data_IF_829750525367
#
_entry.id   IF_829750525367
#
_cell.length_a   1.000
_cell.length_b   1.000
_cell.length_c   1.000
_cell.angle_alpha   90.00
_cell.angle_beta   90.00
_cell.angle_gamma   90.00
#
_symmetry.space_group_name_H-M   'P 1'
#
loop_
_entity.id
_entity.type
_entity.pdbx_description
1 polymer ?
#
# COMPACT_ATOMS: atom_id res chain seq x y z
N UNK A 1 -4.75 -12.42 18.45
CA UNK A 1 -3.48 -10.88 17.72
C UNK A 1 -4.19 -10.07 17.30
N UNK A 2 -4.06 -9.12 18.29
CA UNK A 2 -4.27 -7.84 18.26
C UNK A 2 -3.42 -7.10 16.66
N UNK A 3 -4.08 -7.38 15.42
CA UNK A 3 -3.52 -6.45 14.47
C UNK A 3 -4.15 -4.60 14.99
N UNK A 4 -3.02 -3.83 15.01
CA UNK A 4 -3.16 -2.12 15.50
C UNK A 4 -3.89 -2.53 13.88
N UNK A 5 -5.29 -1.23 13.64
CA UNK A 5 -5.79 -0.66 12.77
C UNK A 5 -4.90 0.00 12.00
N UNK A 6 -4.27 0.03 11.22
CA UNK A 6 -3.39 1.37 10.10
C UNK A 6 -4.14 2.95 10.35
N UNK A 7 -3.70 3.56 10.70
CA UNK A 7 -4.05 4.73 10.87
C UNK A 7 -5.11 5.15 9.70
N UNK A 8 -6.14 5.77 10.13
CA UNK A 8 -7.35 5.65 9.25
C UNK A 8 -7.08 6.76 8.64
N UNK A 9 -6.75 6.68 6.93
CA UNK A 9 -6.80 7.42 6.08
C UNK A 9 -8.08 7.69 5.12
N UNK A 10 -8.05 8.78 4.79
CA UNK A 10 -9.53 9.31 4.74
C UNK A 10 -9.37 10.38 3.01
N UNK A 11 -10.22 9.91 2.15
CA UNK A 11 -10.11 11.30 1.02
C UNK A 11 -12.02 10.91 0.56
N UNK A 12 -12.46 11.47 -0.29
CA UNK A 12 -13.85 10.98 -0.90
C UNK A 12 -13.18 10.25 -2.03
N UNK A 13 -13.97 9.47 -2.25
CA UNK A 13 -13.95 8.45 -3.20
C UNK A 13 -14.93 7.95 -4.28
N UNK A 14 -16.35 8.86 -3.55
CA UNK A 14 -17.42 8.38 -4.20
C UNK A 14 -18.21 9.74 -4.61
N UNK A 15 -18.11 10.81 -4.65
CA UNK A 15 -17.83 11.99 -5.19
C UNK A 15 -19.29 12.94 -4.28
N UNK A 16 -19.79 12.16 -2.87
CA UNK A 16 -20.66 12.91 -2.83
C UNK A 16 -19.93 14.07 -1.55
N UNK A 17 -18.36 14.29 -1.65
CA UNK A 17 -18.39 15.60 -0.39
C UNK A 17 -18.10 15.22 1.02
N UNK A 18 -18.63 13.70 1.40
CA UNK A 18 -17.71 13.56 2.49
C UNK A 18 -16.53 12.32 2.48
N UNK A 19 -15.86 12.56 3.28
CA UNK A 19 -14.72 11.53 3.28
C UNK A 19 -14.98 10.06 4.06
N UNK A 20 -14.34 9.68 3.03
CA UNK A 20 -14.85 7.75 2.75
C UNK A 20 -13.63 7.18 3.99
N UNK A 21 -13.61 6.10 4.25
CA UNK A 21 -12.96 5.61 5.12
C UNK A 21 -12.04 4.18 3.89
N UNK A 22 -10.61 3.93 4.15
CA UNK A 22 -9.81 2.81 3.83
C UNK A 22 -9.15 2.31 4.69
N UNK A 23 -9.38 1.35 4.95
CA UNK A 23 -8.59 0.52 6.14
C UNK A 23 -8.13 -0.91 5.26
N UNK A 24 -6.79 -1.23 5.53
CA UNK A 24 -6.33 -2.86 5.72
C UNK A 24 -6.60 -3.66 6.69
N UNK A 25 -5.58 -4.37 6.60
CA UNK A 25 -6.29 -5.80 7.65
C UNK A 25 -5.57 -7.05 7.07
N UNK A 26 -5.56 -8.20 7.49
CA UNK A 26 -5.69 -9.56 7.33
C UNK A 26 -5.00 -10.13 8.17
N UNK A 27 -4.11 -11.48 8.07
CA UNK A 27 -3.22 -12.48 9.08
C UNK A 27 -2.15 -12.55 8.08
N UNK A 28 -1.32 -12.69 9.22
CA UNK A 28 0.26 -12.77 8.47
C UNK A 28 0.53 -14.18 8.20
N UNK A 29 1.22 -14.08 7.07
CA UNK A 29 2.04 -15.56 6.06
C UNK A 29 1.04 -16.10 5.56
N UNK A 30 -0.57 -15.19 5.27
CA UNK A 30 -1.26 -16.24 4.09
C UNK A 30 -2.04 -15.23 3.31
N UNK A 31 -2.75 -15.43 2.48
CA UNK A 31 -3.59 -14.81 1.16
C UNK A 31 -4.43 -13.90 2.02
N UNK A 32 -4.92 -13.03 2.07
CA UNK A 32 -5.57 -12.19 2.65
C UNK A 32 -6.98 -12.43 1.88
N UNK A 33 -8.17 -12.86 2.00
CA UNK A 33 -9.65 -12.35 1.02
C UNK A 33 -9.86 -10.87 1.92
N UNK A 34 -10.58 -10.53 0.92
CA UNK A 34 -11.09 -8.63 1.63
C UNK A 34 -10.15 -8.02 2.76
N UNK A 35 -9.28 -7.97 2.52
CA UNK A 35 -8.62 -7.28 3.44
C UNK A 35 -7.94 -6.07 3.46
N UNK A 36 -8.41 -5.23 2.47
CA UNK A 36 -8.60 -4.16 1.95
C UNK A 36 -9.97 -3.69 1.75
N UNK A 37 -10.15 -2.31 2.36
CA UNK A 37 -11.68 -2.28 2.19
C UNK A 37 -11.94 -0.68 2.51
N UNK A 38 -12.64 -0.27 1.57
CA UNK A 38 -13.32 0.99 1.62
C UNK A 38 -14.61 1.04 1.68
N UNK A 39 -14.65 2.27 3.14
CA UNK A 39 -16.10 2.12 3.36
C UNK A 39 -16.56 3.62 3.20
N UNK A 40 -17.69 4.16 2.74
CA UNK A 40 -18.39 5.46 2.47
C UNK A 40 -18.47 6.29 4.08
N UNK A 41 -18.07 7.31 4.60
CA UNK A 41 -18.01 7.83 5.25
C UNK A 41 -19.51 8.43 5.96
N UNK A 42 -20.64 8.70 5.07
CA UNK A 42 -21.65 9.00 5.10
C UNK A 42 -22.62 7.77 6.15
N UNK A 43 -22.69 7.03 5.51
CA UNK A 43 -23.64 5.59 5.84
C UNK A 43 -22.94 4.39 6.36
N UNK A 44 -21.44 3.79 6.17
CA UNK A 44 -20.57 3.31 6.32
C UNK A 44 -20.68 1.86 5.72
N UNK A 45 -21.60 2.31 4.45
CA UNK A 45 -21.58 1.13 3.51
C UNK A 45 -20.19 1.10 2.70
N UNK A 46 -20.53 -0.37 2.61
CA UNK A 46 -19.01 -0.78 1.64
C UNK A 46 -18.95 -0.64 0.13
N UNK A 47 -18.22 0.42 -0.08
CA UNK A 47 -17.69 1.39 -1.36
C UNK A 47 -16.90 -0.06 -2.38
N UNK A 48 -15.72 -0.54 -1.91
CA UNK A 48 -14.76 -1.69 -2.58
C UNK A 48 -14.57 -2.25 -1.65
N UNK A 49 -13.69 -3.39 -2.01
CA UNK A 49 -13.04 -4.66 -1.28
C UNK A 49 -11.95 -5.02 -2.13
N UNK A 50 -10.79 -5.52 -1.31
CA UNK A 50 -9.57 -6.14 -2.26
C UNK A 50 -9.09 -7.02 -1.37
N UNK A 51 -8.73 -8.09 -1.88
CA UNK A 51 -7.67 -9.16 -1.33
C UNK A 51 -6.25 -8.71 -1.70
N UNK A 52 -5.68 -9.58 -0.25
CA UNK A 52 -4.04 -8.98 -0.61
C UNK A 52 -2.77 -10.01 -0.77
N UNK A 53 -2.03 -10.40 -1.05
CA UNK A 53 -1.08 -11.26 -0.56
C UNK A 53 -0.86 -11.90 0.66
N UNK A 54 -1.06 -11.18 1.66
CA UNK A 54 -0.64 -11.16 2.89
C UNK A 54 -1.14 -9.59 3.65
N UNK A 55 -0.92 -9.72 5.05
CA UNK A 55 -1.69 -8.86 5.78
C UNK A 55 -1.20 -7.14 5.35
N UNK A 56 -1.99 -6.39 5.73
CA UNK A 56 -2.06 -4.85 5.06
C UNK A 56 -1.91 -3.97 6.45
N UNK A 57 -0.82 -3.77 6.67
CA UNK A 57 -0.71 -2.52 7.92
C UNK A 57 -0.62 -1.22 7.65
N UNK A 58 0.05 -0.93 6.79
CA UNK A 58 0.59 0.67 6.05
C UNK A 58 -0.84 0.88 6.42
N UNK A 59 -0.73 2.35 6.22
CA UNK A 59 -1.45 3.49 6.32
C UNK A 59 -1.80 4.01 5.10
N UNK A 60 -3.08 3.91 4.22
CA UNK A 60 -3.17 4.50 3.08
C UNK A 60 -2.50 6.00 2.62
N UNK A 61 -2.49 6.30 1.37
CA UNK A 61 -1.98 7.64 1.17
C UNK A 61 -3.00 7.76 -0.10
N UNK A 62 -2.93 9.07 -0.95
CA UNK A 62 -3.96 8.91 -1.57
C UNK A 62 -3.62 9.88 -2.96
N UNK A 63 -3.53 10.10 -4.12
CA UNK A 63 -3.10 11.02 -5.32
C UNK A 63 -4.17 10.38 -6.55
N UNK A 64 -4.91 11.10 -6.82
CA UNK A 64 -5.81 10.83 -8.30
C UNK A 64 -4.64 10.51 -9.84
N UNK A 65 -4.18 8.90 -10.17
CA UNK A 65 -3.37 8.97 -10.74
C UNK A 65 -4.18 8.53 -11.99
N UNK A 66 -5.51 8.42 -12.30
CA UNK A 66 -5.94 7.83 -13.14
C UNK A 66 -7.09 9.36 -14.29
N UNK A 67 -7.03 10.73 -13.08
CA UNK A 67 -7.37 11.58 -13.60
C UNK A 67 -8.91 11.67 -13.84
N UNK A 68 -9.37 10.71 -12.91
CA UNK A 68 -10.75 10.73 -13.07
C UNK A 68 -11.43 11.93 -12.02
N UNK A 69 -11.02 12.24 -11.33
CA UNK A 69 -11.02 13.37 -10.38
C UNK A 69 -11.41 12.77 -8.54
N UNK A 70 -11.15 11.38 -8.66
CA UNK A 70 -11.03 10.63 -7.25
C UNK A 70 -9.59 10.56 -7.48
N UNK A 71 -9.62 10.23 -5.82
CA UNK A 71 -8.14 9.99 -5.22
C UNK A 71 -8.04 8.40 -5.74
N UNK A 72 -6.72 7.77 -6.11
CA UNK A 72 -6.52 6.40 -5.74
C UNK A 72 -5.76 6.20 -4.83
N UNK A 73 -5.53 5.35 -4.48
CA UNK A 73 -5.19 4.39 -3.09
C UNK A 73 -3.80 3.73 -3.05
N UNK A 74 -2.93 4.38 -1.85
CA UNK A 74 -1.71 3.65 -2.49
C UNK A 74 -1.68 3.48 -0.61
N UNK A 75 -1.11 1.44 -1.12
CA UNK A 75 -1.39 1.09 0.21
C UNK A 75 -0.55 -0.10 0.51
N UNK A 76 0.31 0.05 1.64
CA UNK A 76 1.41 -1.52 1.81
C UNK A 76 1.18 -2.13 3.18
N UNK A 77 2.06 -3.33 2.72
CA UNK A 77 2.02 -4.57 4.21
C UNK A 77 3.30 -5.31 3.90
N UNK A 78 3.12 -6.88 4.19
CA UNK A 78 3.80 -8.05 4.08
C UNK A 78 3.97 -8.25 3.10
N UNK A 79 4.62 -9.55 3.03
CA UNK A 79 5.18 -10.39 1.66
C UNK A 79 5.48 -9.62 -0.07
N UNK A 80 6.07 -8.16 0.48
CA UNK A 80 6.54 -7.27 -1.22
C UNK A 80 5.37 -6.57 -1.19
N UNK A 81 4.26 -6.01 -0.64
CA UNK A 81 2.73 -5.46 -1.24
C UNK A 81 2.96 -4.10 -1.11
N UNK A 82 3.56 -2.94 -1.75
CA UNK A 82 2.94 -2.36 -2.25
C UNK A 82 2.04 -1.85 -3.27
N UNK A 83 0.43 -1.39 -3.05
CA UNK A 83 -0.26 -1.55 -3.98
C UNK A 83 -0.82 0.03 -4.24
N UNK A 84 -1.18 0.28 -5.70
CA UNK A 84 -1.77 1.15 -6.58
C UNK A 84 -2.97 0.72 -6.71
N UNK A 85 -4.49 1.28 -6.14
CA UNK A 85 -5.52 1.39 -6.49
C UNK A 85 -6.30 2.11 -6.53
N UNK A 86 -7.49 1.45 -7.81
CA UNK A 86 -8.39 2.48 -8.16
C UNK A 86 -9.51 3.19 -7.18
N UNK A 87 -9.58 4.26 -6.90
CA UNK A 87 -10.49 4.73 -5.59
C UNK A 87 -11.96 4.92 -5.81
N UNK A 88 -11.92 4.73 -7.03
CA UNK A 88 -13.68 4.66 -6.99
C UNK A 88 -13.98 3.32 -7.47
N UNK A 89 -13.15 2.38 -7.95
CA UNK A 89 -13.31 0.73 -7.89
C UNK A 89 -13.17 -0.43 -7.28
N UNK A 90 -12.10 0.07 -6.45
CA UNK A 90 -10.81 -1.17 -6.54
C UNK A 90 -10.14 -1.46 -7.01
N UNK A 91 -10.19 -1.41 -8.24
CA UNK A 91 -9.22 -2.30 -9.19
C UNK A 91 -7.81 -2.15 -9.53
N UNK A 92 -7.21 -2.92 -9.37
CA UNK A 92 -5.46 -2.81 -9.35
C UNK A 92 -4.89 -1.69 -10.60
N UNK A 93 -4.42 -0.77 -10.28
CA UNK A 93 -3.54 0.08 -10.99
C UNK A 93 -2.60 -1.04 -11.00
N UNK A 94 -1.22 -1.01 -10.10
CA UNK A 94 0.15 -1.50 -9.83
C UNK A 94 -0.08 -2.45 -8.83
N UNK A 95 0.70 -3.00 -8.95
CA UNK A 95 1.80 -4.17 -7.79
C UNK A 95 2.79 -3.72 -7.81
N UNK A 96 3.60 -3.56 -7.03
CA UNK A 96 5.11 -3.10 -6.83
C UNK A 96 6.18 -4.63 -6.81
N UNK A 97 5.23 -5.72 -6.25
CA UNK A 97 5.92 -6.83 -6.02
C UNK A 97 4.70 -7.75 -7.44
N UNK A 98 5.37 -8.67 -8.27
CA UNK A 98 6.72 -8.88 -8.74
C UNK A 98 7.28 -8.70 -9.00
N UNK A 99 7.57 -7.47 -9.92
CA UNK A 99 8.23 -6.43 -11.20
C UNK A 99 9.52 -6.42 -10.67
N UNK A 100 9.80 -5.96 -9.96
CA UNK A 100 10.95 -5.82 -9.24
C UNK A 100 11.89 -6.70 -8.26
N UNK A 101 10.90 -7.69 -7.78
CA UNK A 101 11.66 -8.62 -7.08
C UNK A 101 11.32 -10.27 -7.45
N UNK A 102 12.65 -10.60 -6.72
CA UNK A 102 12.25 -12.11 -7.04
C UNK A 102 11.56 -12.56 -6.14
N UNK A 103 10.42 -13.83 -6.38
CA UNK A 103 9.18 -14.26 -5.67
C UNK A 103 9.70 -14.89 -4.10
N UNK A 104 10.99 -15.53 -4.22
CA UNK A 104 12.07 -15.64 -3.01
C UNK A 104 11.75 -14.56 -2.01
N UNK A 105 11.94 -13.56 -2.80
CA UNK A 105 12.15 -12.79 -1.49
C UNK A 105 11.23 -11.38 -1.28
N UNK A 106 9.85 -12.15 -1.52
CA UNK A 106 8.42 -11.65 -0.81
C UNK A 106 8.51 -11.10 0.59
N UNK A 107 8.59 -12.35 1.28
CA UNK A 107 9.35 -12.45 2.58
C UNK A 107 10.00 -11.72 3.07
N UNK A 108 11.06 -10.77 2.34
CA UNK A 108 11.88 -10.08 2.51
C UNK A 108 11.58 -8.23 2.87
N UNK A 109 10.88 -8.17 2.03
CA UNK A 109 10.15 -7.01 1.80
C UNK A 109 8.66 -6.88 2.64
N UNK A 110 9.04 -6.09 3.77
CA UNK A 110 7.57 -5.99 4.17
C UNK A 110 7.65 -4.20 4.21
N UNK A 111 6.47 -3.65 3.58
CA UNK A 111 6.70 -2.26 3.19
C UNK A 111 5.63 -1.60 4.55
N UNK A 112 6.69 -0.31 5.48
CA UNK A 112 5.94 0.48 6.20
C UNK A 112 6.04 1.99 6.11
N UNK A 113 4.67 2.65 6.24
CA UNK A 113 4.19 3.85 5.81
C UNK A 113 4.82 4.63 4.57
N UNK A 114 4.30 4.37 3.57
CA UNK A 114 4.44 4.95 2.78
C UNK A 114 4.19 6.70 2.51
N UNK A 115 4.80 7.54 1.51
CA UNK A 115 4.38 8.93 2.06
C UNK A 115 5.20 9.37 1.03
N UNK A 116 3.95 10.57 0.35
CA UNK A 116 4.61 11.26 -0.91
C UNK A 116 5.60 12.66 -0.61
N UNK A 117 6.65 12.41 -1.03
CA UNK A 117 8.06 13.18 -1.79
C UNK A 117 7.23 13.80 -3.02
N UNK A 118 8.20 15.24 -3.35
CA UNK A 118 7.91 15.90 -4.86
C UNK A 118 8.39 14.70 -5.80
N UNK A 119 7.77 14.93 -7.09
CA UNK A 119 8.13 14.36 -8.35
C UNK A 119 9.71 14.51 -8.23
N UNK A 120 10.17 13.54 -8.63
CA UNK A 120 11.91 12.86 -8.68
C UNK A 120 12.51 12.84 -9.99
N UNK A 121 11.22 12.06 -10.79
CA UNK A 121 11.44 11.52 -12.07
C UNK A 121 11.03 12.01 -12.90
N UNK A 122 10.49 13.49 -13.04
CA UNK A 122 9.73 14.43 -13.83
C UNK A 122 8.09 13.99 -14.68
N UNK A 123 7.85 12.61 -13.71
CA UNK A 123 6.16 12.61 -14.39
C UNK A 123 5.52 13.51 -14.23
N UNK A 124 5.42 14.46 -12.84
CA UNK A 124 4.93 15.32 -12.84
C UNK A 124 3.32 14.59 -11.59
N UNK A 125 3.86 13.53 -11.22
CA UNK A 125 3.20 12.73 -9.66
C UNK A 125 3.83 13.29 -8.42
N UNK A 126 3.95 13.00 -7.51
CA UNK A 126 4.62 13.08 -6.29
C UNK A 126 4.86 11.66 -6.62
N UNK A 127 5.70 11.05 -5.79
CA UNK A 127 6.83 9.98 -5.66
C UNK A 127 6.59 9.21 -4.56
N UNK A 128 6.79 7.98 -4.42
CA UNK A 128 6.74 7.61 -2.84
C UNK A 128 8.01 7.01 -2.53
N UNK A 129 7.68 7.71 -1.02
CA UNK A 129 8.85 7.38 0.17
C UNK A 129 8.66 6.46 0.85
N UNK A 130 9.35 5.23 0.61
CA UNK A 130 8.85 4.12 1.71
C UNK A 130 9.99 3.48 2.47
N UNK A 131 10.05 2.81 3.30
CA UNK A 131 11.14 1.80 4.01
C UNK A 131 10.29 0.93 3.89
N UNK A 132 11.43 -0.23 3.80
CA UNK A 132 11.41 -2.05 3.77
C UNK A 132 12.03 -2.18 4.84
N UNK A 133 11.45 -3.40 5.57
CA UNK A 133 11.80 -3.70 6.52
C UNK A 133 12.56 -5.13 6.52
N UNK A 134 14.08 -6.01 6.55
CA UNK A 134 14.67 -6.89 6.36
C UNK A 134 13.41 -8.02 6.81
N UNK A 135 14.17 -9.41 6.82
CA UNK A 135 13.50 -10.57 6.85
C UNK A 135 13.33 -10.77 8.45
N UNK A 136 12.15 -10.27 8.94
CA UNK A 136 11.60 -10.34 10.58
C UNK A 136 11.40 -11.49 11.29
N UNK A 137 11.56 -12.45 10.09
CA UNK A 137 11.80 -13.98 10.50
C UNK A 137 12.99 -14.33 11.54
N UNK A 138 14.26 -14.20 10.73
CA UNK A 138 15.27 -13.80 11.33
C UNK A 138 15.59 -12.88 12.70
N UNK A 139 16.16 -13.91 13.39
CA UNK A 139 16.27 -13.06 14.88
C UNK A 139 17.07 -11.77 14.59
N UNK A 140 17.05 -10.43 15.47
CA UNK A 140 17.47 -9.31 15.02
C UNK A 140 18.90 -9.06 15.35
N UNK A 141 19.51 -10.37 15.96
CA UNK A 141 20.85 -10.33 16.19
C UNK A 141 21.83 -11.20 14.90
N UNK A 142 21.37 -11.76 14.45
CA UNK A 142 21.86 -12.50 13.10
C UNK A 142 22.55 -11.26 12.48
N UNK A 143 23.95 -11.51 12.09
CA UNK A 143 24.82 -11.06 11.36
C UNK A 143 24.09 -10.25 9.92
N UNK A 144 23.54 -12.14 9.46
CA UNK A 144 23.31 -12.48 7.78
C UNK A 144 22.02 -11.80 7.25
N UNK A 145 21.42 -11.49 8.51
CA UNK A 145 19.74 -10.70 8.13
C UNK A 145 19.59 -9.67 7.26
N UNK A 146 19.15 -9.70 5.98
CA UNK A 146 18.78 -8.98 5.07
C UNK A 146 18.48 -7.61 5.61
N UNK A 147 19.57 -6.52 5.15
CA UNK A 147 19.13 -4.95 5.88
C UNK A 147 17.62 -4.31 5.02
N UNK A 148 17.26 -3.12 5.82
CA UNK A 148 15.83 -2.74 5.47
C UNK A 148 16.82 -1.55 4.25
N UNK A 149 16.02 -0.96 3.64
CA UNK A 149 15.89 -0.07 2.50
C UNK A 149 14.99 1.33 2.58
N UNK A 150 15.77 2.13 2.50
CA UNK A 150 14.97 3.18 2.21
C UNK A 150 14.66 3.83 0.70
N UNK A 151 13.67 3.50 0.27
CA UNK A 151 13.17 3.74 -1.23
C UNK A 151 12.17 4.60 -1.62
N UNK A 152 12.53 5.12 -2.85
CA UNK A 152 11.24 6.04 -3.82
C UNK A 152 11.10 4.94 -4.71
N UNK A 153 9.85 5.35 -4.69
CA UNK A 153 9.39 4.57 -6.27
C UNK A 153 8.17 5.28 -6.58
N UNK A 154 8.16 5.40 -7.76
CA UNK A 154 7.07 6.26 -8.58
C UNK A 154 6.03 5.92 -8.84
N UNK A 155 5.02 6.69 -8.02
CA UNK A 155 3.63 6.40 -7.84
C UNK A 155 3.00 6.51 -9.09
N UNK A 156 3.06 6.64 -10.35
CA UNK A 156 2.63 6.57 -11.95
C UNK A 156 3.13 5.01 -11.99
N UNK A 157 4.45 4.97 -12.27
CA UNK A 157 4.41 3.45 -12.58
C UNK A 157 4.76 2.42 -11.75
N UNK A 158 4.87 2.40 -10.51
CA UNK A 158 5.13 1.63 -9.61
C UNK A 158 6.74 1.11 -9.77
N UNK A 159 7.62 1.51 -10.65
CA UNK A 159 8.26 1.46 -10.29
C UNK A 159 9.58 2.25 -9.51
N UNK A 160 11.00 1.59 -9.28
CA UNK A 160 11.84 1.71 -8.35
C UNK A 160 12.89 3.20 -9.04
N UNK A 161 13.22 4.12 -8.04
CA UNK A 161 13.95 5.19 -9.20
C UNK A 161 15.37 5.18 -7.92
N UNK A 162 14.99 5.00 -6.57
CA UNK A 162 16.49 5.22 -6.12
C UNK A 162 15.90 3.93 -4.71
#
# INVERSE_FOLDING_TARGET
LYTKPSKQSTTDLNGDNIKDIVIGGGVDSTFCNNSIMAYDGNDGSLLWKRSSRDEVFGSAIFQDLTSDGIDDVFISGRSGQLLAINGLDGSLIWDYFPYNTNPSDSGIYNFYNPQFIGDIDGDSYNDILISNGGDHAAPSFQSNRPPGHLMIISSFTGNLIV
#
